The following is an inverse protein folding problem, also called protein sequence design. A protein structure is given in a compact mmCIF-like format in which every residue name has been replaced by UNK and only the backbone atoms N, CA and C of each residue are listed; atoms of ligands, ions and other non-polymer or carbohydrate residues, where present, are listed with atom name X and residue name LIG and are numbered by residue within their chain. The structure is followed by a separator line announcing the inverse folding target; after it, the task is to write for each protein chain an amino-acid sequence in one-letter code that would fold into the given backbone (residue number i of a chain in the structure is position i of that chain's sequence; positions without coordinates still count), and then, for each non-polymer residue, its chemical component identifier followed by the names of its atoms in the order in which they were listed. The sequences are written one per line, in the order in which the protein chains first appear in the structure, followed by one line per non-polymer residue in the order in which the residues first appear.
data_IF_273712990893
#
_entry.id   IF_273712990893
#
_cell.length_a   1.000
_cell.length_b   1.000
_cell.length_c   1.000
_cell.angle_alpha   90.00
_cell.angle_beta   90.00
_cell.angle_gamma   90.00
#
_symmetry.space_group_name_H-M   'P 1'
#
loop_
_entity.id
_entity.type
_entity.pdbx_description
1 polymer ?
#
# COMPACT_ATOMS: atom_id res chain seq x y z
N UNK A 1 -31.85 0.98 6.58
CA UNK A 1 -31.42 0.84 5.25
C UNK A 1 -31.21 -0.69 4.50
N UNK A 2 -30.27 -0.74 4.88
CA UNK A 2 -29.91 -2.85 4.84
C UNK A 2 -31.01 -3.81 5.05
N UNK A 3 -31.83 -3.55 5.57
CA UNK A 3 -33.00 -4.16 5.77
C UNK A 3 -33.81 -4.03 4.66
N UNK A 4 -34.34 -3.10 4.05
CA UNK A 4 -34.94 -3.02 3.26
C UNK A 4 -34.11 -3.33 1.38
N UNK A 5 -32.84 -2.87 1.81
CA UNK A 5 -31.94 -3.37 0.63
C UNK A 5 -32.21 -5.34 0.30
N UNK A 6 -32.08 -5.41 1.31
CA UNK A 6 -31.92 -6.86 1.47
C UNK A 6 -33.35 -7.43 1.08
N UNK A 7 -34.50 -7.06 1.19
CA UNK A 7 -35.83 -7.39 1.23
C UNK A 7 -36.25 -7.79 -0.46
N UNK A 8 -34.90 -6.98 -1.55
CA UNK A 8 -35.08 -7.26 -2.90
C UNK A 8 -34.03 -7.88 -3.53
N UNK A 9 -33.09 -7.99 -2.64
CA UNK A 9 -31.30 -8.35 -3.09
C UNK A 9 -31.15 -8.71 -2.00
N UNK A 10 -31.01 -10.16 -1.29
CA UNK A 10 -30.28 -10.62 -0.08
C UNK A 10 -28.47 -10.78 -0.19
N UNK A 11 -27.90 -10.50 -1.62
CA UNK A 11 -26.67 -10.85 -2.04
C UNK A 11 -25.78 -9.54 -1.85
N UNK A 12 -26.42 -8.98 -2.16
CA UNK A 12 -26.28 -7.59 -2.08
C UNK A 12 -25.05 -7.31 -0.81
N UNK A 13 -23.46 -6.59 -0.72
CA UNK A 13 -22.27 -6.45 -0.01
C UNK A 13 -22.91 -5.07 0.48
N UNK A 14 -23.33 -5.08 1.55
CA UNK A 14 -23.82 -3.68 2.16
C UNK A 14 -22.38 -2.99 2.66
N UNK A 15 -21.74 -2.05 2.07
CA UNK A 15 -20.85 -1.47 3.03
C UNK A 15 -21.59 -0.29 3.63
N UNK A 16 -21.46 0.43 5.08
CA UNK A 16 -21.37 1.52 5.33
C UNK A 16 -20.70 2.72 4.97
N UNK A 17 -21.14 4.22 5.19
CA UNK A 17 -20.60 5.07 5.55
C UNK A 17 -18.89 4.59 5.90
N UNK A 18 -17.73 5.16 5.67
CA UNK A 18 -16.00 5.31 6.46
C UNK A 18 -16.32 5.87 7.38
N UNK A 19 -15.70 5.10 8.60
CA UNK A 19 -15.51 5.41 9.90
C UNK A 19 -13.88 5.42 10.30
N UNK A 20 -14.04 5.91 11.50
CA UNK A 20 -11.99 5.92 12.01
C UNK A 20 -12.58 5.43 13.01
N UNK A 21 -11.23 5.28 13.80
CA UNK A 21 -10.84 3.94 15.26
C UNK A 21 -10.02 4.94 16.02
N UNK A 22 -9.05 6.16 15.63
CA UNK A 22 -8.27 6.51 16.14
C UNK A 22 -8.11 8.19 17.55
N UNK A 23 -9.83 8.16 17.21
CA UNK A 23 -10.25 9.42 18.35
C UNK A 23 -11.67 9.21 18.23
N UNK A 24 -11.74 8.65 19.90
CA UNK A 24 -13.09 8.48 20.68
C UNK A 24 -13.57 9.66 20.76
N UNK A 25 -13.12 11.02 20.70
CA UNK A 25 -13.60 11.90 20.59
C UNK A 25 -14.35 12.72 19.43
N UNK A 26 -13.87 12.55 18.59
CA UNK A 26 -15.05 12.40 17.18
C UNK A 26 -15.96 11.74 16.95
N UNK A 27 -17.04 12.23 17.55
CA UNK A 27 -18.10 11.29 17.60
C UNK A 27 -18.96 11.22 16.39
N UNK A 28 -19.04 12.15 15.43
CA UNK A 28 -19.58 12.16 14.13
C UNK A 28 -19.06 10.67 13.16
N UNK A 29 -18.00 10.23 13.47
CA UNK A 29 -17.81 9.39 12.56
C UNK A 29 -16.40 7.72 13.37
N UNK A 30 -16.44 8.34 14.84
CA UNK A 30 -15.84 6.86 15.53
C UNK A 30 -16.58 5.95 15.36
N UNK A 31 -16.03 4.32 15.15
CA UNK A 31 -16.53 3.38 14.87
C UNK A 31 -17.31 2.57 15.70
N UNK A 32 -16.33 2.61 17.30
CA UNK A 32 -17.24 2.56 18.57
C UNK A 32 -18.34 2.85 18.59
N UNK A 33 -18.87 3.79 18.67
CA UNK A 33 -20.19 4.62 19.21
C UNK A 33 -21.35 4.61 17.65
N UNK A 34 -21.02 4.23 16.64
CA UNK A 34 -21.75 4.19 15.44
C UNK A 34 -21.97 2.77 14.73
N UNK A 35 -21.03 1.53 14.90
CA UNK A 35 -21.28 0.82 14.38
C UNK A 35 -21.42 -0.55 16.37
N UNK A 36 -22.92 -0.54 16.61
CA UNK A 36 -23.28 -1.15 17.93
C UNK A 36 -23.01 -2.26 17.36
N UNK A 37 -23.32 -3.85 18.35
CA UNK A 37 -23.62 -4.95 17.60
C UNK A 37 -24.85 -5.50 17.03
N UNK A 38 -26.19 -4.50 17.40
CA UNK A 38 -27.14 -4.43 16.22
C UNK A 38 -26.89 -3.86 15.05
N UNK A 39 -25.92 -2.63 14.60
CA UNK A 39 -25.65 -2.04 13.61
C UNK A 39 -24.65 -3.53 12.67
N UNK A 40 -23.32 -3.96 13.49
CA UNK A 40 -22.79 -4.96 12.76
C UNK A 40 -23.59 -5.99 12.31
N UNK A 41 -24.40 -6.37 12.68
CA UNK A 41 -25.33 -7.78 11.82
C UNK A 41 -25.78 -7.01 10.53
N UNK A 42 -25.89 -5.68 10.41
CA UNK A 42 -26.65 -5.52 8.93
C UNK A 42 -25.60 -4.67 8.10
N UNK A 43 -24.30 -5.10 8.39
CA UNK A 43 -23.64 -4.61 7.02
C UNK A 43 -22.32 -5.63 6.85
N UNK A 44 -21.97 -5.80 5.62
CA UNK A 44 -20.54 -6.90 5.45
C UNK A 44 -19.42 -6.52 5.39
N UNK A 45 -19.16 -5.49 5.72
CA UNK A 45 -17.82 -4.86 5.54
C UNK A 45 -17.78 -3.64 6.82
N UNK A 46 -16.72 -3.82 6.75
CA UNK A 46 -16.02 -2.64 7.61
C UNK A 46 -15.58 -1.69 6.36
N UNK A 47 -16.16 0.06 6.55
CA UNK A 47 -15.23 0.72 5.77
C UNK A 47 -14.14 1.57 6.83
N UNK A 48 -13.10 2.45 5.94
CA UNK A 48 -12.58 3.58 6.62
C UNK A 48 -11.52 4.42 5.14
N UNK A 49 -11.82 5.27 5.45
CA UNK A 49 -10.65 6.00 4.28
C UNK A 49 -9.08 6.99 5.29
N UNK A 50 -8.00 6.18 4.37
CA UNK A 50 -6.82 6.72 4.93
C UNK A 50 -5.91 7.41 4.13
N UNK A 51 -5.41 8.57 4.61
CA UNK A 51 -4.54 9.25 3.84
C UNK A 51 -2.96 9.75 5.45
N UNK A 52 -1.98 10.21 4.55
CA UNK A 52 -1.34 10.14 4.96
C UNK A 52 -0.42 11.58 4.66
N UNK A 53 -0.60 12.40 6.37
CA UNK A 53 -0.86 13.73 6.87
C UNK A 53 0.05 13.71 7.72
N UNK A 54 0.47 15.04 8.59
CA UNK A 54 1.31 15.52 9.98
C UNK A 54 1.45 16.66 10.02
N UNK A 55 0.79 17.33 11.18
CA UNK A 55 1.03 18.74 11.37
C UNK A 55 2.82 18.81 11.68
N UNK A 56 2.88 20.05 11.07
CA UNK A 56 4.51 20.45 11.18
C UNK A 56 4.49 21.39 12.24
N UNK A 57 5.80 22.31 13.11
CA UNK A 57 6.18 22.84 13.90
C UNK A 57 5.20 24.10 14.19
N UNK A 58 4.62 24.51 13.31
CA UNK A 58 3.28 25.75 13.30
C UNK A 58 2.31 25.26 13.03
N UNK A 59 2.08 24.06 13.15
CA UNK A 59 0.68 23.48 13.41
C UNK A 59 0.27 23.21 11.88
N UNK A 60 0.72 23.20 10.87
CA UNK A 60 -0.13 23.51 9.39
C UNK A 60 0.28 21.83 8.79
N UNK A 61 -0.85 21.38 8.88
CA UNK A 61 -0.98 20.01 7.88
C UNK A 61 -0.25 19.82 6.43
N UNK A 62 0.40 18.63 6.37
CA UNK A 62 1.49 18.26 5.45
C UNK A 62 1.14 16.86 5.01
N UNK A 63 1.37 16.47 3.81
CA UNK A 63 1.62 14.87 3.11
C UNK A 63 3.03 14.90 3.55
N UNK A 64 3.00 13.54 3.66
CA UNK A 64 4.13 12.43 3.78
C UNK A 64 4.24 11.08 3.73
N UNK A 65 5.28 10.68 3.65
CA UNK A 65 5.60 8.88 3.50
C UNK A 65 4.76 7.99 4.47
N UNK A 66 4.12 7.18 3.68
CA UNK A 66 3.47 6.48 4.75
C UNK A 66 3.43 5.13 5.84
N UNK A 67 4.52 5.39 6.23
CA UNK A 67 5.44 4.82 7.16
C UNK A 67 5.91 5.90 8.40
N UNK A 68 6.21 7.05 8.11
CA UNK A 68 6.11 8.07 9.00
C UNK A 68 5.31 7.70 10.29
N UNK A 69 5.65 8.00 11.40
CA UNK A 69 5.28 7.16 12.84
C UNK A 69 3.84 8.35 13.14
N UNK A 70 4.40 9.77 12.98
CA UNK A 70 3.23 10.49 13.08
C UNK A 70 2.22 10.81 11.72
N UNK A 71 2.38 9.79 10.83
CA UNK A 71 1.67 9.95 10.12
C UNK A 71 0.25 9.40 10.39
N UNK A 72 -1.04 10.15 9.82
CA UNK A 72 -2.56 9.49 9.84
C UNK A 72 -3.01 8.88 9.17
N UNK A 73 -1.55 8.38 8.18
CA UNK A 73 -2.28 6.65 7.76
C UNK A 73 -1.72 5.34 8.61
N UNK A 74 -1.68 5.81 9.76
CA UNK A 74 -1.57 4.74 10.61
C UNK A 74 -2.96 5.04 11.52
N UNK A 75 -3.63 5.54 11.28
CA UNK A 75 -5.10 5.24 11.75
C UNK A 75 -5.68 3.81 11.38
N UNK A 76 -5.34 3.29 10.39
CA UNK A 76 -5.75 2.13 9.89
C UNK A 76 -5.50 1.19 10.96
N UNK A 77 -4.30 0.89 11.69
CA UNK A 77 -4.02 0.49 12.82
C UNK A 77 -5.19 0.30 13.90
N UNK A 78 -5.35 1.52 14.69
CA UNK A 78 -6.83 1.31 15.08
C UNK A 78 -8.23 0.52 14.72
N UNK A 79 -8.42 0.85 13.65
CA UNK A 79 -9.37 0.26 12.61
C UNK A 79 -9.40 -1.10 12.74
N UNK A 80 -8.06 -1.67 11.99
CA UNK A 80 -7.80 -3.27 12.41
C UNK A 80 -7.76 -3.61 13.32
N UNK A 81 -7.27 -3.25 14.47
CA UNK A 81 -7.73 -3.89 15.74
C UNK A 81 -9.25 -3.68 16.12
N UNK A 82 -10.04 -2.64 15.92
CA UNK A 82 -11.67 -2.79 16.07
C UNK A 82 -12.09 -3.34 15.36
N UNK A 83 -11.88 -3.93 13.91
CA UNK A 83 -12.41 -5.29 13.10
C UNK A 83 -12.27 -6.47 14.18
N UNK A 84 -11.14 -6.74 14.06
CA UNK A 84 -10.32 -8.14 14.44
C UNK A 84 -11.31 -8.63 16.01
N UNK A 85 -11.37 -7.29 16.90
CA UNK A 85 -11.76 -7.48 18.12
C UNK A 85 -13.23 -7.63 17.86
N UNK A 86 -14.06 -7.07 17.39
CA UNK A 86 -15.64 -6.59 17.22
C UNK A 86 -16.45 -7.17 15.80
N UNK A 87 -15.92 -7.98 15.34
CA UNK A 87 -16.33 -8.11 14.16
C UNK A 87 -15.16 -9.07 12.82
N UNK A 88 -14.56 -10.08 13.52
CA UNK A 88 -13.28 -10.74 13.12
C UNK A 88 -13.72 -11.59 11.45
N UNK A 89 -14.43 -11.72 11.31
CA UNK A 89 -15.75 -12.40 10.11
C UNK A 89 -15.54 -11.24 9.18
N UNK A 90 -15.71 -10.19 9.55
CA UNK A 90 -16.46 -8.81 8.58
C UNK A 90 -14.68 -8.62 7.71
N UNK A 91 -14.96 -8.24 6.26
CA UNK A 91 -13.76 -7.16 5.37
C UNK A 91 -13.28 -6.27 5.77
N UNK A 92 -12.15 -5.62 6.10
CA UNK A 92 -12.22 -4.02 5.99
C UNK A 92 -11.76 -3.59 4.50
N UNK A 93 -12.48 -3.19 4.13
CA UNK A 93 -12.40 -1.71 2.70
C UNK A 93 -11.89 -0.02 3.21
N UNK A 94 -11.13 -0.03 2.20
CA UNK A 94 -10.47 1.57 2.57
C UNK A 94 -10.73 1.87 1.30
N UNK A 95 -11.99 3.07 1.08
CA UNK A 95 -13.12 3.05 0.13
C UNK A 95 -11.88 4.63 -0.41
N UNK A 96 -11.16 5.03 0.53
CA UNK A 96 -10.56 6.17 0.12
C UNK A 96 -9.14 5.88 0.91
N UNK A 97 -7.93 6.15 0.08
CA UNK A 97 -6.96 6.71 0.18
C UNK A 97 -5.76 7.07 -0.94
N UNK A 98 -5.23 8.09 -0.93
CA UNK A 98 -4.39 8.96 -1.88
C UNK A 98 -3.17 9.75 -1.34
N UNK A 99 -2.89 10.61 -2.23
CA UNK A 99 -1.91 11.98 -1.80
C UNK A 99 -2.60 12.94 -3.07
N UNK A 100 -2.74 13.85 -2.81
CA UNK A 100 -2.76 15.11 -3.68
C UNK A 100 -1.41 15.64 -4.40
N UNK A 101 -0.96 15.38 -5.60
CA UNK A 101 0.12 16.07 -6.17
C UNK A 101 0.00 16.96 -7.38
N UNK A 102 0.70 17.63 -7.73
CA UNK A 102 1.27 18.31 -8.80
C UNK A 102 1.02 17.00 -9.90
N UNK A 103 0.86 17.31 -11.39
CA UNK A 103 1.52 16.59 -12.26
C UNK A 103 0.10 16.96 -13.53
N UNK A 104 0.78 16.21 -14.75
CA UNK A 104 0.30 16.27 -16.37
C UNK A 104 -0.40 17.42 -16.60
N UNK A 105 -0.07 18.85 -16.04
CA UNK A 105 -0.24 20.29 -16.62
C UNK A 105 -1.50 20.92 -15.70
N UNK A 106 -1.61 20.33 -14.56
CA UNK A 106 -1.49 20.70 -13.24
C UNK A 106 -0.59 21.03 -11.91
N UNK A 107 -1.25 22.49 -11.05
CA UNK A 107 -0.39 22.56 -10.12
C UNK A 107 -1.18 22.01 -8.85
N UNK A 108 -0.93 22.07 -7.51
CA UNK A 108 -1.75 21.24 -6.31
C UNK A 108 -0.80 22.39 -5.40
N UNK A 109 -1.55 23.48 -5.00
CA UNK A 109 -1.49 25.06 -4.19
C UNK A 109 -1.97 24.10 -2.07
N UNK A 110 -2.66 22.99 -2.59
CA UNK A 110 -2.88 22.35 -0.78
C UNK A 110 -1.87 22.26 -0.41
N UNK A 111 -1.54 22.69 1.22
CA UNK A 111 -0.53 22.81 2.38
C UNK A 111 -0.27 20.89 2.23
N UNK A 112 -1.24 19.78 1.86
CA UNK A 112 -1.00 18.52 2.25
C UNK A 112 -0.22 17.73 0.20
N UNK A 113 0.10 19.01 -0.46
CA UNK A 113 0.46 18.26 -1.43
C UNK A 113 1.24 17.76 -1.45
N UNK A 114 2.07 16.91 -2.05
CA UNK A 114 3.28 16.01 -2.59
C UNK A 114 3.85 16.54 -3.95
N UNK A 115 5.37 16.34 -4.07
CA UNK A 115 5.62 16.09 -6.02
C UNK A 115 4.73 14.82 -6.19
N UNK A 116 4.80 14.77 -7.57
CA UNK A 116 4.58 14.04 -8.54
C UNK A 116 4.97 12.95 -8.30
N UNK A 117 6.26 12.60 -8.25
CA UNK A 117 7.10 11.63 -8.04
C UNK A 117 7.15 10.83 -6.68
N UNK A 118 6.61 11.88 -5.57
CA UNK A 118 6.26 11.40 -4.13
C UNK A 118 4.97 10.41 -4.16
N UNK A 119 4.13 11.31 -5.26
CA UNK A 119 2.41 10.64 -5.29
C UNK A 119 2.90 8.85 -5.92
N UNK A 120 3.97 8.79 -6.81
CA UNK A 120 4.37 7.75 -7.47
C UNK A 120 4.41 6.73 -6.32
N UNK A 121 5.65 7.03 -5.78
CA UNK A 121 6.41 6.13 -4.98
C UNK A 121 5.75 5.86 -3.48
N UNK A 122 5.29 6.83 -2.84
CA UNK A 122 4.35 6.86 -1.81
C UNK A 122 2.83 5.87 -2.25
N UNK A 123 2.35 5.94 -3.48
CA UNK A 123 1.33 4.60 -3.30
C UNK A 123 1.38 3.60 -4.07
N UNK A 124 2.79 3.20 -4.23
CA UNK A 124 3.42 1.61 -4.47
C UNK A 124 3.38 1.26 -2.63
N UNK A 125 4.03 2.03 -1.68
CA UNK A 125 4.64 1.65 -0.81
C UNK A 125 3.12 1.63 0.10
N UNK A 126 2.22 2.97 0.03
CA UNK A 126 0.78 2.42 0.81
C UNK A 126 0.38 1.32 0.81
N UNK A 127 -0.01 0.93 -0.85
CA UNK A 127 -0.84 -0.11 -1.31
C UNK A 127 0.00 -1.68 -0.38
N UNK A 128 1.25 -1.62 -0.13
CA UNK A 128 2.05 -2.76 0.23
C UNK A 128 1.53 -2.74 1.73
N UNK A 129 1.42 -1.85 2.31
CA UNK A 129 1.08 -1.33 4.32
C UNK A 129 -0.22 -1.98 4.00
N UNK A 130 -1.29 -1.80 3.14
CA UNK A 130 -2.52 -1.93 3.33
C UNK A 130 -2.73 -3.47 2.88
N UNK A 131 -2.13 -3.88 2.43
CA UNK A 131 -1.80 -5.45 2.17
C UNK A 131 -1.71 -5.99 3.20
N UNK A 132 -0.60 -5.74 3.68
CA UNK A 132 0.10 -5.70 4.97
C UNK A 132 -1.08 -5.73 6.58
N UNK A 133 -2.04 -5.06 6.40
CA UNK A 133 -3.09 -4.64 7.20
C UNK A 133 -4.23 -5.74 6.74
N UNK A 134 -4.22 -6.66 5.87
CA UNK A 134 -5.48 -7.50 5.81
C UNK A 134 -6.58 -6.61 5.10
N UNK A 135 -6.24 -5.37 4.59
CA UNK A 135 -7.28 -4.69 3.65
C UNK A 135 -8.08 -5.97 2.43
N UNK A 136 -8.96 -6.23 2.46
CA UNK A 136 -9.66 -6.49 1.18
C UNK A 136 -9.78 -6.08 0.25
N UNK A 137 -10.04 -4.27 -0.31
CA UNK A 137 -10.01 -3.67 -1.21
C UNK A 137 -9.58 -2.34 -0.46
N UNK A 138 -8.74 -1.47 -1.24
CA UNK A 138 -8.24 -0.52 -1.50
C UNK A 138 -8.45 0.12 -2.52
N UNK A 139 -9.43 1.88 -2.36
CA UNK A 139 -9.65 1.95 -4.22
C UNK A 139 -8.71 3.69 -3.93
N UNK A 140 -8.08 3.34 -4.76
CA UNK A 140 -7.63 5.07 -5.11
C UNK A 140 -8.61 5.73 -4.85
N UNK A 141 -8.26 7.24 -3.92
CA UNK A 141 -9.22 8.47 -4.39
C UNK A 141 -7.93 9.13 -5.45
N UNK A 142 -8.44 9.39 -6.75
CA UNK A 142 -9.63 8.64 -7.13
C UNK A 142 -9.20 8.90 -8.70
N UNK A 143 -10.10 8.56 -10.01
CA UNK A 143 -9.62 8.52 -10.90
C UNK A 143 -9.38 9.51 -11.82
N UNK A 144 -9.42 10.68 -11.55
CA UNK A 144 -9.50 12.03 -12.44
C UNK A 144 -9.47 13.55 -11.28
N UNK A 145 -8.35 14.20 -11.77
CA UNK A 145 -8.62 15.94 -10.67
C UNK A 145 -9.93 15.89 -10.85
N UNK A 146 -10.18 17.02 -9.70
CA UNK A 146 -11.35 17.49 -9.85
C UNK A 146 -11.38 19.21 -10.03
N UNK A 147 -11.77 19.76 -10.79
CA UNK A 147 -11.74 21.45 -11.15
C UNK A 147 -11.95 22.06 -9.76
N UNK A 148 -11.24 22.23 -9.00
CA UNK A 148 -10.73 23.06 -7.75
C UNK A 148 -9.20 22.82 -6.98
N UNK A 149 -8.69 23.43 -6.43
CA UNK A 149 -7.65 23.89 -5.85
C UNK A 149 -7.40 23.68 -4.47
N UNK A 150 -8.08 22.71 -3.85
CA UNK A 150 -8.58 22.38 -2.24
C UNK A 150 -7.73 21.38 -2.48
N UNK A 151 -7.37 20.74 -0.88
CA UNK A 151 -7.37 19.55 -0.74
C UNK A 151 -8.47 18.24 -1.53
N UNK A 152 -7.93 17.38 -1.77
CA UNK A 152 -8.22 16.02 -2.46
C UNK A 152 -8.82 16.40 -3.56
N UNK A 153 -8.60 17.70 -4.76
CA UNK A 153 -8.49 18.26 -6.01
C UNK A 153 -7.61 17.53 -7.00
N UNK A 154 -6.52 17.15 -6.51
CA UNK A 154 -5.42 16.54 -6.81
C UNK A 154 -4.60 15.47 -6.72
N UNK A 155 -5.80 14.38 -6.18
CA UNK A 155 -5.11 12.69 -6.19
C UNK A 155 -5.18 12.13 -7.00
N UNK A 156 -5.88 11.94 -8.91
CA UNK A 156 -6.41 11.51 -9.24
C UNK A 156 -5.03 11.07 -10.01
N UNK A 157 -5.49 9.81 -10.15
CA UNK A 157 -4.87 8.96 -11.66
C UNK A 157 -4.34 9.67 -13.07
N UNK A 158 -5.49 10.18 -13.43
CA UNK A 158 -5.07 11.55 -14.22
C UNK A 158 -5.41 12.80 -13.77
N UNK A 159 -4.81 13.77 -14.82
CA UNK A 159 -5.55 15.34 -14.32
C UNK A 159 -7.05 15.21 -14.80
N UNK A 160 -7.63 16.69 -15.15
CA UNK A 160 -9.05 16.61 -15.08
C UNK A 160 -9.25 16.96 -16.42
N UNK A 161 -10.42 16.97 -16.20
CA UNK A 161 -11.15 17.20 -17.88
C UNK A 161 -10.40 18.82 -18.86
N UNK A 162 -9.96 19.57 -18.26
CA UNK A 162 -9.60 20.63 -18.47
C UNK A 162 -8.11 20.40 -19.45
N UNK A 163 -7.32 19.36 -18.95
CA UNK A 163 -6.27 18.79 -19.45
C UNK A 163 -6.28 17.41 -20.19
N UNK A 164 -7.46 17.12 -20.63
CA UNK A 164 -7.75 15.30 -21.15
C UNK A 164 -7.49 14.65 -20.27
N UNK A 165 -7.58 14.54 -19.22
CA UNK A 165 -7.52 13.37 -18.55
C UNK A 165 -5.90 12.52 -18.82
N UNK A 166 -4.57 13.29 -18.82
CA UNK A 166 -3.64 13.09 -19.03
C UNK A 166 -3.34 12.14 -18.29
N UNK A 167 -2.90 11.56 -17.98
CA UNK A 167 -2.41 9.67 -16.86
C UNK A 167 -1.42 10.62 -16.43
N UNK A 168 -1.35 10.56 -15.36
CA UNK A 168 -0.20 11.02 -14.02
C UNK A 168 0.84 9.94 -13.84
N UNK A 169 1.97 9.98 -13.32
CA UNK A 169 2.82 9.25 -13.09
C UNK A 169 2.65 8.05 -11.98
N UNK A 170 2.15 7.88 -11.18
CA UNK A 170 1.24 7.38 -9.89
C UNK A 170 0.27 6.39 -10.80
N UNK A 171 -0.30 6.62 -12.16
CA UNK A 171 -1.09 5.68 -12.83
C UNK A 171 -0.03 4.53 -13.65
N UNK A 172 0.51 4.95 -14.26
CA UNK A 172 2.26 3.66 -14.75
C UNK A 172 2.91 3.06 -13.75
N UNK A 173 3.19 3.75 -12.43
CA UNK A 173 3.30 3.13 -11.19
C UNK A 173 2.42 1.93 -11.08
N UNK A 174 1.60 2.17 -10.70
CA UNK A 174 0.25 1.33 -10.19
C UNK A 174 -0.05 0.44 -11.08
N UNK A 175 -0.26 0.49 -12.39
CA UNK A 175 -0.32 0.11 -13.72
C UNK A 175 0.84 -1.65 -13.66
N UNK A 176 2.33 -0.99 -13.82
CA UNK A 176 3.26 -1.93 -13.56
C UNK A 176 3.31 -3.06 -12.24
N UNK A 177 2.84 -2.48 -10.98
CA UNK A 177 2.75 -2.74 -10.07
C UNK A 177 1.60 -4.45 -10.09
N UNK A 178 0.49 -3.81 -10.55
CA UNK A 178 -0.82 -4.61 -11.36
C UNK A 178 -0.14 -5.58 -12.00
N UNK A 179 0.64 -5.19 -13.34
CA UNK A 179 1.13 -6.05 -14.09
C UNK A 179 2.39 -7.65 -13.59
N UNK A 180 2.95 -7.18 -12.47
CA UNK A 180 3.80 -7.63 -12.23
C UNK A 180 3.49 -8.31 -10.82
N UNK A 181 2.92 -8.15 -9.71
CA UNK A 181 2.14 -8.84 -9.00
C UNK A 181 0.56 -8.91 -8.37
N UNK A 182 0.44 -8.37 -9.25
CA UNK A 182 -1.59 -8.24 -9.03
C UNK A 182 -2.35 -9.46 -9.28
N UNK A 183 -1.53 -10.36 -9.28
CA UNK A 183 -1.91 -11.95 -8.94
C UNK A 183 -1.32 -12.54 -7.96
N UNK A 184 -0.69 -12.03 -7.25
CA UNK A 184 -0.01 -12.19 -5.57
C UNK A 184 -1.21 -11.62 -4.64
N UNK A 185 -0.60 -13.26 -3.46
CA UNK A 185 -1.19 -12.44 -1.93
C UNK A 185 -0.22 -12.26 -1.06
N UNK A 186 -0.17 -11.38 -0.05
CA UNK A 186 0.27 -10.81 1.11
C UNK A 186 0.83 -12.24 1.54
N UNK A 187 2.43 -12.43 1.80
CA UNK A 187 2.28 -13.79 2.44
C UNK A 187 3.29 -13.55 4.21
N UNK A 188 3.84 -12.83 4.08
CA UNK A 188 4.58 -12.22 5.26
C UNK A 188 5.16 -10.88 5.49
N UNK A 189 5.72 -10.48 6.66
CA UNK A 189 6.88 -9.48 7.28
C UNK A 189 7.63 -10.21 7.33
N UNK A 190 8.99 -10.17 6.32
CA UNK A 190 9.96 -10.34 6.80
C UNK A 190 10.98 -9.52 7.52
N UNK A 191 10.66 -8.12 7.44
CA UNK A 191 10.99 -7.13 8.06
C UNK A 191 10.42 -5.69 7.85
N UNK A 192 10.16 -5.69 8.95
CA UNK A 192 9.30 -4.28 8.90
C UNK A 192 10.12 -3.27 10.12
N UNK A 193 10.84 -2.17 9.98
CA UNK A 193 12.36 -1.63 10.96
C UNK A 193 12.94 -0.40 10.13
N UNK A 194 13.45 0.39 10.89
CA UNK A 194 13.90 2.09 10.40
C UNK A 194 15.35 1.29 9.04
N UNK A 195 15.86 0.24 8.98
CA UNK A 195 16.58 0.02 8.19
C UNK A 195 15.70 -0.72 6.57
N UNK A 196 14.20 -1.00 6.62
CA UNK A 196 13.90 -1.52 6.06
C UNK A 196 12.62 -2.19 6.02
N UNK A 197 11.77 -2.17 5.25
CA UNK A 197 10.44 -2.64 4.72
C UNK A 197 10.58 -3.81 3.71
N UNK A 198 10.17 -5.10 4.09
CA UNK A 198 10.84 -5.95 3.41
C UNK A 198 9.19 -6.99 3.81
N UNK A 199 8.39 -7.03 2.64
CA UNK A 199 7.18 -7.84 2.68
C UNK A 199 7.26 -9.10 1.35
N UNK A 200 7.06 -10.09 2.05
CA UNK A 200 6.93 -11.59 0.97
C UNK A 200 5.48 -11.40 -0.10
N UNK A 201 5.53 -11.78 -0.90
CA UNK A 201 4.29 -12.25 -2.01
C UNK A 201 4.19 -13.70 -2.22
N UNK A 202 3.12 -14.55 -2.35
CA UNK A 202 3.41 -15.79 -3.19
C UNK A 202 2.02 -15.10 -4.34
N UNK A 203 2.14 -16.69 -5.38
CA UNK A 203 1.23 -16.65 -5.93
C UNK A 203 0.27 -17.52 -5.32
N UNK A 204 -0.05 -18.33 -4.19
CA UNK A 204 -1.09 -19.22 -3.63
C UNK A 204 -1.84 -18.42 -2.38
N UNK A 205 -3.03 -18.86 -2.97
CA UNK A 205 -3.83 -18.02 -1.69
C UNK A 205 -3.75 -18.66 -0.51
N UNK A 206 -2.89 -18.59 0.50
CA UNK A 206 -2.63 -18.82 2.09
C UNK A 206 -2.87 -17.62 2.94
N UNK A 207 -2.91 -18.44 4.04
CA UNK A 207 -3.06 -17.30 4.91
C UNK A 207 -1.21 -16.61 4.99
N UNK A 208 -1.57 -15.06 5.70
CA UNK A 208 0.05 -14.94 6.03
C UNK A 208 0.77 -15.13 6.96
N UNK A 209 1.96 -15.72 6.80
CA UNK A 209 2.82 -15.86 8.02
C UNK A 209 3.54 -14.69 8.64
N UNK A 210 3.28 -14.68 10.20
CA UNK A 210 4.18 -13.77 10.40
C UNK A 210 4.97 -14.46 11.75
N UNK A 211 5.90 -14.61 11.12
CA UNK A 211 7.46 -15.07 11.45
C UNK A 211 8.01 -14.45 12.68
N UNK A 212 8.26 -15.18 13.81
CA UNK A 212 8.76 -14.23 15.54
C UNK A 212 10.08 -14.24 14.91
N UNK A 213 10.85 -14.62 13.98
CA UNK A 213 12.38 -14.68 13.40
C UNK A 213 12.09 -13.80 12.58
N UNK A 214 13.30 -12.55 13.02
CA UNK A 214 13.26 -11.75 11.62
C UNK A 214 14.45 -12.08 10.14
N UNK A 215 14.19 -11.52 9.25
CA UNK A 215 14.90 -11.60 7.52
C UNK A 215 14.92 -13.10 7.25
N UNK A 216 14.56 -13.91 7.56
CA UNK A 216 13.73 -14.98 7.20
C UNK A 216 12.49 -15.13 5.78
N UNK A 217 13.28 -15.37 4.44
CA UNK A 217 12.14 -15.41 3.29
C UNK A 217 11.73 -16.56 3.52
N UNK A 218 10.06 -16.30 3.83
CA UNK A 218 9.63 -17.94 3.51
C UNK A 218 9.16 -18.51 2.27
N UNK A 219 9.53 -20.38 2.30
CA UNK A 219 9.95 -20.97 0.64
C UNK A 219 8.63 -20.78 0.20
N UNK A 220 7.49 -20.44 0.15
CA UNK A 220 6.48 -20.39 -1.00
C UNK A 220 6.31 -18.74 -1.31
N UNK A 221 7.50 -18.10 -1.24
CA UNK A 221 7.32 -16.59 -1.69
C UNK A 221 7.92 -16.36 -3.01
N UNK A 222 7.04 -16.45 -3.73
CA UNK A 222 7.22 -15.57 -5.29
C UNK A 222 7.98 -14.43 -5.30
N UNK A 223 7.72 -13.63 -4.53
CA UNK A 223 8.27 -12.27 -4.74
C UNK A 223 8.64 -11.35 -3.66
N UNK A 224 9.40 -10.77 -3.49
CA UNK A 224 9.76 -9.75 -2.10
C UNK A 224 9.40 -8.31 -2.84
N UNK A 225 8.98 -7.34 -1.91
CA UNK A 225 8.90 -5.80 -2.10
C UNK A 225 9.26 -5.80 -1.08
N UNK A 226 11.08 -4.49 -0.98
CA UNK A 226 11.50 -4.09 -0.30
C UNK A 226 11.95 -2.65 -0.18
N UNK A 227 11.99 -1.37 0.64
CA UNK A 227 12.28 -0.11 0.51
C UNK A 227 12.63 0.17 1.90
N UNK A 228 13.42 1.24 1.78
CA UNK A 228 13.36 1.71 2.96
C UNK A 228 12.26 3.21 3.50
N UNK A 229 11.74 3.05 4.65
CA UNK A 229 10.82 3.69 5.13
C UNK A 229 11.32 5.24 5.63
N UNK A 230 11.76 5.89 4.29
CA UNK A 230 11.98 7.16 4.67
C UNK A 230 11.40 8.48 3.60
N UNK A 231 11.38 9.70 4.15
CA UNK A 231 11.07 10.68 2.41
C UNK A 231 11.75 10.15 1.63
N UNK A 232 10.66 10.73 0.26
CA UNK A 232 11.53 10.58 -1.21
C UNK A 232 12.79 11.64 -1.20
N UNK A 233 12.30 12.17 -0.62
CA UNK A 233 14.16 13.46 -0.88
C UNK A 233 15.13 13.02 0.20
N UNK A 234 14.86 11.48 0.50
CA UNK A 234 15.98 11.40 1.85
C UNK A 234 17.51 10.59 0.67
N UNK A 235 18.13 10.60 0.47
CA UNK A 235 18.89 9.99 -0.68
C UNK A 235 19.94 9.08 0.55
N UNK A 236 19.43 8.40 1.21
CA UNK A 236 20.20 7.20 2.08
C UNK A 236 19.81 6.08 1.37
N UNK A 237 20.54 5.18 1.28
CA UNK A 237 20.86 3.69 1.12
C UNK A 237 20.99 3.04 2.08
N UNK A 238 20.45 1.39 2.41
CA UNK A 238 20.82 0.68 2.90
C UNK A 238 20.85 -0.50 2.61
N UNK A 239 22.02 -0.99 3.08
CA UNK A 239 22.21 -2.61 2.75
C UNK A 239 21.31 -3.64 3.56
N UNK A 240 21.23 -4.74 3.12
CA UNK A 240 19.93 -5.12 4.02
C UNK A 240 20.72 -6.95 3.79
N UNK A 241 20.44 -7.64 4.73
CA UNK A 241 20.82 -9.27 4.13
C UNK A 241 19.48 -9.82 4.76
N UNK A 242 19.14 -10.92 3.87
CA UNK A 242 18.32 -11.98 4.04
C UNK A 242 18.35 -13.51 4.03
N UNK A 243 17.81 -14.49 4.49
CA UNK A 243 18.16 -15.52 4.60
C UNK A 243 17.02 -16.18 3.77
N UNK A 244 17.08 -16.73 2.76
CA UNK A 244 16.10 -17.69 1.69
C UNK A 244 15.84 -19.12 1.84
N UNK A 245 15.17 -19.35 1.91
CA UNK A 245 14.51 -20.91 2.04
C UNK A 245 15.41 -21.89 0.71
N UNK A 246 15.77 -22.92 1.09
CA UNK A 246 16.23 -24.09 0.46
C UNK A 246 15.38 -24.27 -1.05
N UNK A 247 15.96 -24.15 -2.09
CA UNK A 247 15.63 -24.21 -3.77
C UNK A 247 15.17 -22.52 -4.46
N UNK A 248 15.35 -21.43 -3.55
CA UNK A 248 15.17 -20.10 -4.16
C UNK A 248 15.88 -19.62 -4.41
N UNK A 249 15.82 -19.07 -5.59
CA UNK A 249 16.93 -18.33 -6.91
C UNK A 249 16.24 -17.21 -7.30
N UNK A 250 16.99 -15.84 -7.03
CA UNK A 250 16.75 -14.60 -7.65
C UNK A 250 16.86 -14.80 -8.95
N UNK A 251 15.74 -14.03 -9.84
CA UNK A 251 15.49 -14.06 -11.63
C UNK A 251 15.61 -12.85 -11.87
N UNK A 252 14.94 -11.89 -11.23
CA UNK A 252 14.56 -10.69 -11.61
C UNK A 252 14.69 -9.53 -10.79
N UNK A 253 15.25 -8.56 -10.80
CA UNK A 253 14.89 -7.02 -9.80
C UNK A 253 14.54 -6.45 -10.91
N UNK A 254 13.35 -5.32 -10.35
CA UNK A 254 12.70 -4.42 -10.73
C UNK A 254 12.61 -3.33 -9.49
N UNK A 255 13.18 -1.74 -10.34
CA UNK A 255 13.15 -0.99 -8.79
C UNK A 255 11.91 0.01 -9.74
N UNK A 256 11.08 0.31 -8.83
CA UNK A 256 10.14 1.64 -9.25
C UNK A 256 10.66 3.24 -8.80
N UNK A 257 11.21 3.63 -10.14
CA UNK A 257 11.42 5.15 -9.83
C UNK A 257 11.03 6.29 -9.81
N UNK A 258 9.51 5.94 -10.42
CA UNK A 258 8.58 7.08 -10.10
C UNK A 258 8.95 8.34 -11.20
N UNK A 259 10.21 7.93 -12.09
CA UNK A 259 9.88 9.04 -13.07
C UNK A 259 9.65 9.78 -14.05
N UNK A 260 8.60 8.91 -14.72
CA UNK A 260 7.80 9.41 -15.41
C UNK A 260 6.51 8.02 -15.82
N UNK A 261 5.13 8.51 -16.17
CA UNK A 261 4.22 7.44 -16.90
C UNK A 261 4.63 6.34 -17.49
N UNK A 262 5.33 7.00 -18.38
CA UNK A 262 5.81 5.67 -19.71
C UNK A 262 7.15 4.56 -19.18
N UNK A 263 8.12 5.59 -18.28
CA UNK A 263 9.31 4.67 -17.57
C UNK A 263 9.04 4.68 -15.77
N UNK A 264 7.81 3.99 -15.12
CA UNK A 264 7.82 4.24 -14.26
C UNK A 264 9.00 3.15 -13.12
N UNK A 265 9.80 2.30 -14.28
CA UNK A 265 10.79 1.32 -13.33
C UNK A 265 11.94 1.45 -14.09
N UNK A 266 12.63 0.69 -13.49
CA UNK A 266 14.75 0.31 -14.29
C UNK A 266 14.50 -1.34 -13.49
N UNK A 267 15.76 -1.98 -14.48
CA UNK A 267 16.38 -2.91 -14.05
C UNK A 267 16.95 -2.72 -13.04
N UNK A 268 16.77 -3.50 -11.68
CA UNK A 268 16.94 -3.00 -9.97
C UNK A 268 18.88 -4.32 -10.60
N UNK A 269 19.82 -3.75 -9.75
CA UNK A 269 20.55 -4.90 -10.13
C UNK A 269 21.54 -4.48 -8.76
N UNK A 270 21.17 -3.65 -7.74
CA UNK A 270 22.09 -3.43 -6.60
C UNK A 270 21.37 -5.05 -5.64
N UNK A 271 21.55 -6.11 -5.98
CA UNK A 271 21.74 -7.75 -5.40
C UNK A 271 22.52 -8.58 -5.68
N UNK A 272 22.90 -9.67 -4.43
CA UNK A 272 23.87 -10.51 -4.79
C UNK A 272 23.00 -11.71 -3.87
N UNK A 273 23.16 -13.08 -4.58
CA UNK A 273 22.79 -13.97 -4.03
C UNK A 273 23.64 -14.82 -3.79
N UNK A 274 24.46 -15.36 -2.37
CA UNK A 274 25.44 -16.29 -1.93
C UNK A 274 24.43 -17.87 -1.30
N UNK A 275 24.37 -18.60 -1.97
CA UNK A 275 23.89 -19.79 -1.54
C UNK A 275 22.18 -19.29 -1.15
N UNK A 276 21.94 -19.80 0.65
CA UNK A 276 20.78 -18.87 1.22
C UNK A 276 20.89 -17.53 1.60
N UNK A 277 21.98 -16.54 1.02
CA UNK A 277 21.90 -15.36 1.49
C UNK A 277 22.09 -14.45 0.57
N UNK A 278 20.39 -13.91 0.77
CA UNK A 278 20.40 -12.70 -0.37
C UNK A 278 21.21 -11.36 0.20
N UNK A 279 22.07 -10.28 -0.50
CA UNK A 279 22.07 -9.40 -0.02
C UNK A 279 21.46 -8.24 -1.10
N UNK A 280 20.71 -7.33 -0.45
CA UNK A 280 20.24 -6.12 -1.42
C UNK A 280 20.68 -4.87 -0.62
N UNK A 281 20.93 -4.22 -1.96
CA UNK A 281 20.82 -2.16 -1.32
C UNK A 281 19.51 -1.80 -1.67
N UNK A 282 18.61 -1.50 -0.73
CA UNK A 282 17.31 -0.74 -1.11
C UNK A 282 17.75 1.02 -0.86
N UNK A 283 16.80 1.71 -1.14
CA UNK A 283 16.10 3.10 -1.07
C UNK A 283 14.89 3.21 -0.45
N UNK A 284 14.78 4.61 -1.25
CA UNK A 284 13.15 5.25 -0.65
C UNK A 284 12.45 4.60 -2.26
N UNK A 285 12.98 4.31 -3.27
CA UNK A 285 12.29 3.31 -4.28
C UNK A 285 12.16 2.25 -3.70
N UNK A 286 10.95 1.48 -4.10
CA UNK A 286 10.65 0.04 -4.10
C UNK A 286 11.36 -0.76 -4.91
N UNK A 287 11.33 -1.65 -4.39
CA UNK A 287 12.29 -3.34 -5.63
C UNK A 287 11.26 -4.10 -5.26
N UNK A 288 11.01 -4.87 -6.32
CA UNK A 288 10.48 -5.92 -6.60
C UNK A 288 11.52 -7.16 -7.05
N UNK A 289 11.32 -8.33 -6.43
CA UNK A 289 12.37 -9.74 -6.26
C UNK A 289 12.17 -10.43 -6.23
N UNK A 290 11.80 -11.35 -8.24
CA UNK A 290 11.16 -12.72 -8.57
C UNK A 290 12.09 -13.51 -7.73
N UNK A 291 11.66 -14.61 -7.32
CA UNK A 291 12.00 -16.07 -7.25
C UNK A 291 11.53 -16.89 -8.31
N UNK A 292 12.84 -17.68 -8.78
CA UNK A 292 12.05 -19.14 -8.92
C UNK A 292 12.54 -20.41 -7.47
N UNK A 293 11.42 -21.17 -7.95
CA UNK A 293 12.15 -22.58 -6.47
C UNK A 293 12.35 -23.91 -7.45
N UNK A 294 12.85 -23.78 -8.78
CA UNK A 294 13.07 -24.91 -8.47
C UNK A 294 14.50 -25.77 -8.79
N UNK A 295 14.40 -26.68 -8.30
CA UNK A 295 15.89 -27.47 -8.39
C UNK A 295 16.09 -27.24 -9.55
N UNK A 296 17.72 -26.91 -9.61
CA UNK A 296 18.54 -27.17 -10.74
C UNK A 296 18.27 -28.28 -11.25
N UNK A 297 17.60 -29.03 -12.18
CA UNK A 297 17.76 -30.04 -13.03
C UNK A 297 19.10 -29.84 -13.53
N UNK A 298 20.05 -30.68 -13.85
CA UNK A 298 21.18 -30.55 -14.64
C UNK A 298 21.08 -30.54 -15.90
N UNK A 299 21.66 -29.13 -16.61
CA UNK A 299 21.09 -29.17 -18.06
C UNK A 299 21.92 -30.54 -18.48
N UNK A 300 21.21 -31.68 -18.96
CA UNK A 300 22.54 -33.01 -19.82
C UNK A 300 21.90 -32.96 -20.85
N UNK A 301 22.43 -32.05 -21.86
CA UNK A 301 22.18 -32.09 -23.34
C UNK A 301 22.79 -30.78 -23.95
#
# INVERSE_FOLDING_TARGET
MSSGIRSIDSTLIVAPAAFQADSKYETSNYIGTRVLQDVAINIDVINGHTYSFINDLNGVRRGTYPENKLSSFNSIKPLVRWRDANTPNKQLWITEWGWDADGAGEDCDATECVTEHAQAVYAFRGLMILSRSNVARATWYFYANSDCSTLFCRSGLTSSQTTHFQRKTVFGVLEEVLELVGNSYFFGVVQESYSGYVYALTNSKTQPVFPTDTQAVPGNTSHIVAWLPVDINDPKEQRIILQLSSGMHVQKGIRFTGQSVDHPTEVFHSYSQNGHMLTLTISRHPVIVEFSHAQNLPIVG
#
